data_IF_404739524211
#
_entry.id   IF_404739524211
#
_cell.length_a   1.000
_cell.length_b   1.000
_cell.length_c   1.000
_cell.angle_alpha   90.00
_cell.angle_beta   90.00
_cell.angle_gamma   90.00
#
_symmetry.space_group_name_H-M   'P 1'
#
loop_
_entity.id
_entity.type
_entity.pdbx_description
1 polymer ?
#
# COMPACT_ATOMS: atom_id res chain seq x y z
N UNK A 1 -2.22 -25.82 21.59
CA UNK A 1 -0.99 -25.49 20.99
C UNK A 1 -0.71 -26.70 19.90
N UNK A 2 0.17 -25.88 18.70
CA UNK A 2 0.21 -26.97 17.06
C UNK A 2 1.59 -27.84 18.23
N UNK A 3 1.15 -29.43 17.85
CA UNK A 3 2.28 -30.70 18.06
C UNK A 3 3.19 -30.89 16.82
N UNK A 4 3.05 -30.83 15.73
CA UNK A 4 3.23 -30.70 14.68
C UNK A 4 2.72 -30.01 12.91
N UNK A 5 3.84 -29.80 12.35
CA UNK A 5 3.89 -29.00 11.19
C UNK A 5 4.32 -29.69 10.15
N UNK A 6 3.41 -30.08 8.76
CA UNK A 6 4.26 -30.43 7.78
C UNK A 6 4.03 -29.85 6.30
N UNK A 7 4.56 -29.90 5.43
CA UNK A 7 4.66 -29.53 4.53
C UNK A 7 3.34 -30.08 3.53
N UNK A 8 2.63 -30.32 3.21
CA UNK A 8 1.40 -30.56 1.56
C UNK A 8 1.70 -30.77 0.43
N UNK A 9 3.13 -30.10 0.11
CA UNK A 9 3.21 -29.56 -1.65
C UNK A 9 2.37 -29.27 -2.17
N UNK A 10 1.27 -28.94 -1.75
CA UNK A 10 -0.20 -28.57 -2.20
C UNK A 10 0.14 -26.81 -2.13
N UNK A 11 -0.56 -26.25 -3.53
CA UNK A 11 -0.53 -24.35 -3.55
C UNK A 11 -1.68 -24.41 -3.55
N UNK A 12 -1.80 -22.86 -3.37
CA UNK A 12 -3.21 -22.74 -3.09
C UNK A 12 -3.49 -21.01 -3.72
N UNK A 13 -3.79 -21.07 -5.24
CA UNK A 13 -4.24 -20.08 -6.06
C UNK A 13 -4.98 -19.47 -5.57
N UNK A 14 -4.82 -17.77 -5.15
CA UNK A 14 -5.72 -16.90 -4.51
C UNK A 14 -5.96 -15.98 -5.71
N UNK A 15 -7.50 -15.82 -5.77
CA UNK A 15 -8.43 -14.85 -6.64
C UNK A 15 -8.33 -13.55 -6.19
N UNK A 16 -8.88 -13.05 -4.97
CA UNK A 16 -8.61 -12.51 -3.92
C UNK A 16 -8.28 -12.80 -2.51
N UNK A 17 -7.72 -11.48 -1.80
CA UNK A 17 -7.88 -11.45 -0.60
C UNK A 17 -8.61 -10.80 0.38
N UNK A 18 -9.37 -10.59 0.99
CA UNK A 18 -9.62 -9.65 1.69
C UNK A 18 -9.15 -9.59 3.25
N UNK A 19 -9.12 -8.36 3.62
CA UNK A 19 -7.96 -8.35 4.83
C UNK A 19 -8.33 -7.05 5.58
N UNK A 20 -7.17 -6.85 6.88
CA UNK A 20 -7.58 -5.22 7.09
C UNK A 20 -8.87 -5.18 8.66
N UNK A 21 -8.15 -3.92 9.08
CA UNK A 21 -8.52 -4.14 10.98
C UNK A 21 -9.44 -3.93 11.30
N UNK A 22 -10.15 -3.88 10.36
CA UNK A 22 -12.15 -3.44 10.52
C UNK A 22 -12.48 -4.87 10.27
N UNK A 23 -12.09 -5.92 9.51
CA UNK A 23 -12.60 -7.27 9.88
C UNK A 23 -12.47 -7.90 11.08
N UNK A 24 -13.73 -9.15 11.25
CA UNK A 24 -13.28 -10.00 12.18
C UNK A 24 -12.60 -11.02 12.02
N UNK A 25 -12.68 -11.48 10.39
CA UNK A 25 -11.95 -12.47 9.93
C UNK A 25 -11.15 -12.05 8.94
N UNK A 26 -10.17 -12.47 8.13
CA UNK A 26 -9.67 -12.21 6.85
C UNK A 26 -10.03 -13.90 5.45
N UNK A 27 -10.54 -13.25 4.89
CA UNK A 27 -10.83 -14.30 3.84
C UNK A 27 -10.05 -14.36 2.59
N UNK A 28 -9.33 -15.55 2.45
CA UNK A 28 -8.59 -16.16 1.17
C UNK A 28 -9.96 -16.62 0.27
N UNK A 29 -10.10 -15.89 -1.15
CA UNK A 29 -10.71 -16.84 -2.14
C UNK A 29 -10.08 -17.33 -2.89
N UNK A 30 -10.28 -18.77 -3.52
CA UNK A 30 -9.16 -19.18 -4.44
C UNK A 30 -9.55 -19.48 -5.86
N UNK A 31 -8.90 -19.45 -6.53
CA UNK A 31 -9.70 -19.67 -8.16
C UNK A 31 -10.60 -20.57 -8.10
N UNK A 32 -10.97 -21.66 -7.62
CA UNK A 32 -11.81 -22.59 -7.36
C UNK A 32 -13.14 -22.07 -7.28
N UNK A 33 -12.69 -21.46 -5.65
CA UNK A 33 -14.25 -20.89 -5.19
C UNK A 33 -14.46 -19.57 -5.99
N UNK A 34 -13.77 -19.12 -6.69
CA UNK A 34 -14.37 -17.96 -7.88
C UNK A 34 -14.59 -18.80 -8.76
N UNK A 35 -14.60 -19.93 -9.37
CA UNK A 35 -14.95 -20.33 -10.96
C UNK A 35 -16.15 -21.47 -10.24
N UNK A 36 -16.66 -21.36 -8.70
CA UNK A 36 -17.60 -22.00 -8.49
C UNK A 36 -18.91 -20.78 -8.25
N UNK A 37 -18.48 -19.64 -7.95
CA UNK A 37 -19.65 -18.49 -7.52
C UNK A 37 -20.90 -18.44 -8.61
N UNK A 38 -22.08 -18.73 -7.44
CA UNK A 38 -23.48 -18.58 -8.49
C UNK A 38 -23.93 -17.45 -8.28
N UNK A 39 -24.98 -17.58 -8.69
CA UNK A 39 -26.08 -16.13 -8.92
C UNK A 39 -25.18 -14.62 -9.27
N UNK A 40 -24.17 -14.52 -10.29
CA UNK A 40 -24.02 -13.36 -10.85
C UNK A 40 -25.44 -12.28 -11.19
N UNK A 41 -25.07 -10.78 -10.74
CA UNK A 41 -25.52 -10.04 -10.76
C UNK A 41 -25.22 -9.09 -11.88
N UNK A 42 -25.93 -9.03 -13.36
CA UNK A 42 -25.87 -7.72 -14.39
C UNK A 42 -25.89 -6.71 -13.89
N UNK A 43 -25.34 -5.36 -14.28
CA UNK A 43 -25.05 -4.16 -13.41
C UNK A 43 -25.06 -3.40 -14.60
N UNK A 44 -25.67 -2.24 -15.21
CA UNK A 44 -24.44 -1.42 -15.98
C UNK A 44 -24.02 -0.22 -14.73
N UNK A 45 -22.92 0.63 -15.83
CA UNK A 45 -22.33 1.49 -14.47
C UNK A 45 -21.78 2.92 -15.92
N UNK A 46 -21.39 3.78 -15.53
CA UNK A 46 -21.50 4.71 -16.29
C UNK A 46 -20.06 5.15 -16.04
N UNK A 47 -19.09 5.69 -17.15
CA UNK A 47 -17.82 5.68 -17.08
C UNK A 47 -17.35 6.61 -17.94
N UNK A 48 -16.59 7.72 -17.28
CA UNK A 48 -15.70 8.78 -17.66
C UNK A 48 -14.50 8.09 -17.85
N UNK A 49 -13.83 8.32 -18.76
CA UNK A 49 -12.76 8.09 -19.38
C UNK A 49 -12.13 9.24 -19.40
N UNK A 50 -10.88 9.75 -18.76
CA UNK A 50 -10.19 11.00 -19.03
C UNK A 50 -8.61 10.56 -19.57
N UNK A 51 -8.55 9.49 -20.22
CA UNK A 51 -7.54 8.98 -20.37
C UNK A 51 -6.87 8.90 -21.83
N UNK A 52 -8.06 8.24 -22.39
CA UNK A 52 -7.69 8.27 -24.14
C UNK A 52 -8.32 9.12 -25.09
N UNK A 53 -9.70 10.11 -24.48
CA UNK A 53 -10.24 11.09 -25.57
C UNK A 53 -11.09 12.11 -24.28
N UNK A 54 -10.60 13.71 -24.90
CA UNK A 54 -11.15 14.33 -23.44
C UNK A 54 -12.93 14.29 -23.39
N UNK A 55 -14.08 13.35 -23.91
CA UNK A 55 -15.15 13.87 -23.87
C UNK A 55 -15.86 11.76 -23.55
N UNK A 56 -14.92 11.23 -23.27
CA UNK A 56 -15.50 9.71 -23.60
C UNK A 56 -16.88 9.48 -22.03
N UNK A 57 -17.81 9.51 -22.52
CA UNK A 57 -19.16 9.10 -21.98
C UNK A 57 -19.79 7.88 -21.98
N UNK A 58 -19.19 6.89 -21.52
CA UNK A 58 -19.21 5.51 -22.20
C UNK A 58 -20.22 4.70 -20.79
N UNK A 59 -21.04 3.73 -21.56
CA UNK A 59 -21.58 2.44 -20.44
C UNK A 59 -21.02 1.37 -20.53
N UNK A 60 -20.49 0.89 -19.37
CA UNK A 60 -20.07 -0.57 -19.43
C UNK A 60 -21.24 -1.35 -18.27
N UNK A 61 -21.59 -2.66 -18.99
CA UNK A 61 -21.92 -4.02 -18.26
C UNK A 61 -20.87 -4.68 -17.07
N UNK A 62 -21.10 -4.32 -15.74
CA UNK A 62 -20.10 -5.60 -15.20
C UNK A 62 -20.88 -6.52 -14.82
N UNK A 63 -20.51 -7.82 -15.41
CA UNK A 63 -21.22 -9.23 -14.36
C UNK A 63 -20.15 -9.49 -12.87
N UNK A 64 -20.90 -9.87 -11.84
CA UNK A 64 -20.04 -10.60 -10.90
C UNK A 64 -20.84 -10.47 -9.29
N UNK A 65 -20.37 -9.85 -8.40
CA UNK A 65 -20.83 -10.06 -6.82
C UNK A 65 -20.98 -8.98 -6.74
N UNK A 66 -21.98 -8.49 -5.93
CA UNK A 66 -21.84 -7.73 -4.82
C UNK A 66 -20.95 -7.09 -4.38
N UNK A 67 -19.76 -6.19 -3.69
CA UNK A 67 -18.66 -6.04 -2.74
C UNK A 67 -19.35 -5.97 -1.30
N UNK A 68 -20.68 -5.61 -0.81
CA UNK A 68 -21.30 -5.99 0.35
C UNK A 68 -21.59 -7.37 0.86
N UNK A 69 -21.53 -8.65 -0.32
CA UNK A 69 -21.56 -10.03 0.18
C UNK A 69 -19.84 -9.86 1.08
N UNK A 70 -19.19 -9.85 0.27
CA UNK A 70 -17.39 -10.17 0.61
C UNK A 70 -17.28 -9.03 2.18
N UNK A 71 -17.83 -8.40 1.89
CA UNK A 71 -17.22 -7.82 3.45
C UNK A 71 -18.36 -8.42 4.65
N UNK A 72 -19.70 -8.48 4.51
CA UNK A 72 -20.03 -9.30 5.74
C UNK A 72 -19.57 -10.89 5.79
N UNK A 73 -18.94 -11.52 4.27
CA UNK A 73 -18.32 -12.69 5.04
C UNK A 73 -17.40 -12.83 5.70
N UNK A 74 -16.63 -11.27 5.75
CA UNK A 74 -15.59 -10.83 6.63
C UNK A 74 -15.93 -10.48 8.52
N UNK A 75 -16.97 -9.95 8.02
CA UNK A 75 -17.54 -9.10 9.22
C UNK A 75 -17.57 -7.84 9.39
N UNK A 76 -17.05 -7.05 8.57
CA UNK A 76 -16.36 -6.34 8.33
C UNK A 76 -17.74 -5.00 9.05
N UNK A 77 -16.40 -3.87 9.51
CA UNK A 77 -17.57 -2.63 10.98
C UNK A 77 -18.20 -2.03 9.68
N UNK A 78 -18.08 -0.50 10.20
CA UNK A 78 -18.66 0.51 9.18
C UNK A 78 -17.28 1.00 8.29
N UNK A 79 -17.37 1.17 7.04
CA UNK A 79 -16.03 1.17 6.25
C UNK A 79 -16.18 2.23 5.40
N UNK A 80 -15.26 3.43 5.78
CA UNK A 80 -15.08 4.43 5.20
C UNK A 80 -13.91 4.51 3.72
N UNK A 81 -13.44 3.58 3.94
CA UNK A 81 -12.78 3.20 2.78
C UNK A 81 -12.40 1.99 2.32
N UNK A 82 -11.57 1.52 1.21
CA UNK A 82 -10.83 0.28 1.22
C UNK A 82 -9.96 0.75 0.50
N UNK A 83 -8.68 -0.11 0.95
CA UNK A 83 -7.56 0.02 0.11
C UNK A 83 -7.10 -1.23 -0.72
N UNK A 84 -6.87 -1.35 -2.28
CA UNK A 84 -6.70 -2.19 -3.05
C UNK A 84 -5.48 -2.56 -3.53
N UNK A 85 -4.79 -3.62 -4.07
CA UNK A 85 -3.81 -3.86 -4.23
C UNK A 85 -4.65 -5.01 -5.79
N UNK A 86 -3.95 -4.52 -7.11
CA UNK A 86 -3.99 -5.37 -8.19
C UNK A 86 -2.43 -6.07 -8.23
N UNK A 87 -2.92 -7.41 -9.35
CA UNK A 87 -1.85 -7.76 -9.81
C UNK A 87 -0.54 -7.20 -10.52
N UNK A 88 -1.28 -5.88 -11.26
CA UNK A 88 -0.31 -5.35 -12.12
C UNK A 88 1.16 -4.49 -11.39
N UNK A 89 0.52 -4.82 -9.94
CA UNK A 89 1.27 -3.80 -8.99
C UNK A 89 0.74 -2.62 -8.37
N UNK A 90 -0.58 -2.17 -9.12
CA UNK A 90 -0.99 -1.03 -8.19
C UNK A 90 -1.87 -1.05 -6.97
N UNK A 91 -1.80 0.28 -6.34
CA UNK A 91 -2.62 0.44 -5.34
C UNK A 91 -3.64 1.34 -5.46
N UNK A 92 -5.13 1.02 -5.20
CA UNK A 92 -6.21 2.14 -5.86
C UNK A 92 -6.79 2.16 -3.96
N UNK A 93 -6.97 3.31 -3.76
CA UNK A 93 -7.84 3.66 -2.66
C UNK A 93 -9.13 3.94 -3.05
N UNK A 94 -9.97 3.66 -2.44
CA UNK A 94 -11.54 3.45 -2.62
C UNK A 94 -12.01 4.52 -1.86
N UNK A 95 -11.86 5.85 -1.39
CA UNK A 95 -12.48 6.53 -0.25
C UNK A 95 -13.80 6.74 -0.35
N UNK A 96 -14.59 7.40 0.63
CA UNK A 96 -16.19 7.49 1.09
C UNK A 96 -17.14 6.12 1.08
N UNK A 97 -16.90 4.85 0.93
CA UNK A 97 -17.29 4.02 0.81
C UNK A 97 -18.87 4.42 1.43
N UNK A 98 -19.32 5.09 2.21
CA UNK A 98 -20.36 5.54 2.62
C UNK A 98 -21.13 6.76 1.53
N UNK A 99 -20.84 7.67 0.89
CA UNK A 99 -21.19 8.07 -0.42
C UNK A 99 -22.23 7.32 -1.54
N UNK A 100 -23.23 8.15 -1.85
CA UNK A 100 -24.10 7.30 -2.62
C UNK A 100 -23.92 7.57 -3.99
N UNK A 101 -23.60 6.83 -4.74
CA UNK A 101 -23.57 6.43 -6.44
C UNK A 101 -24.55 6.29 -6.91
N UNK A 102 -24.08 6.32 -7.92
CA UNK A 102 -25.05 6.59 -9.49
C UNK A 102 -24.79 5.66 -10.52
N UNK A 103 -25.82 5.50 -11.45
CA UNK A 103 -25.77 5.21 -13.16
C UNK A 103 -26.51 5.99 -13.42
N UNK A 104 -25.48 6.66 -15.06
CA UNK A 104 -26.58 7.39 -15.46
C UNK A 104 -26.86 7.01 -16.69
N UNK A 105 -28.20 6.82 -16.92
CA UNK A 105 -28.38 6.13 -18.43
C UNK A 105 -27.92 7.14 -19.87
N UNK A 106 -28.10 8.49 -19.50
CA UNK A 106 -28.15 9.89 -19.95
C UNK A 106 -27.05 9.86 -19.84
N UNK A 107 -25.79 9.37 -19.72
CA UNK A 107 -24.11 9.98 -19.83
C UNK A 107 -24.10 10.59 -20.81
N UNK A 108 -23.93 9.73 -22.08
CA UNK A 108 -23.51 10.32 -23.21
C UNK A 108 -24.12 11.72 -24.04
N UNK A 109 -25.32 11.94 -23.45
CA UNK A 109 -26.38 13.20 -23.64
C UNK A 109 -26.17 14.03 -22.49
N UNK A 110 -25.19 13.95 -21.71
CA UNK A 110 -24.82 14.58 -20.19
C UNK A 110 -25.82 14.79 -19.63
N UNK A 111 -27.03 14.23 -19.45
CA UNK A 111 -28.32 14.51 -18.69
C UNK A 111 -28.17 13.49 -17.74
N UNK A 112 -28.54 14.08 -16.44
CA UNK A 112 -28.84 13.20 -15.37
C UNK A 112 -30.31 12.50 -15.14
N UNK A 113 -31.13 12.85 -16.01
CA UNK A 113 -32.44 12.01 -16.07
C UNK A 113 -32.59 10.44 -16.03
N UNK A 114 -33.01 10.32 -15.23
CA UNK A 114 -32.99 8.25 -14.95
C UNK A 114 -32.26 8.10 -13.84
N UNK A 115 -31.38 8.74 -13.34
CA UNK A 115 -30.54 8.20 -12.62
C UNK A 115 -30.76 7.17 -11.49
N UNK A 116 -30.03 5.94 -11.50
CA UNK A 116 -30.10 5.01 -10.54
C UNK A 116 -29.21 4.98 -9.34
N UNK A 117 -29.53 4.51 -8.26
CA UNK A 117 -28.25 4.40 -6.78
C UNK A 117 -27.82 3.22 -7.47
N UNK A 118 -26.44 3.06 -7.61
CA UNK A 118 -25.66 2.25 -7.92
C UNK A 118 -24.50 1.59 -6.71
N UNK A 119 -24.97 0.19 -6.34
CA UNK A 119 -23.90 -0.33 -5.42
C UNK A 119 -22.65 -0.63 -6.37
N UNK A 120 -21.60 -1.31 -5.15
CA UNK A 120 -19.91 -1.37 -6.26
C UNK A 120 -20.24 -3.01 -6.24
N UNK A 121 -19.36 -3.32 -7.44
CA UNK A 121 -19.61 -4.99 -7.62
C UNK A 121 -18.19 -5.20 -7.94
N UNK A 122 -18.27 -6.09 -7.43
CA UNK A 122 -16.54 -6.94 -7.60
C UNK A 122 -16.99 -7.69 -9.20
N UNK A 123 -16.95 -7.35 -10.29
CA UNK A 123 -16.93 -7.94 -11.76
C UNK A 123 -15.89 -8.76 -11.73
N UNK A 124 -16.51 -10.45 -12.69
CA UNK A 124 -15.59 -11.11 -13.07
C UNK A 124 -15.70 -11.15 -14.94
N UNK A 125 -17.05 -10.22 -15.25
CA UNK A 125 -16.80 -9.51 -16.95
C UNK A 125 -17.73 -8.93 -16.72
N UNK A 126 -17.14 -7.91 -18.15
CA UNK A 126 -17.26 -6.76 -18.83
C UNK A 126 -17.61 -7.17 -19.92
N UNK A 127 -19.28 -6.45 -20.24
CA UNK A 127 -19.71 -6.34 -21.53
C UNK A 127 -19.86 -7.75 -22.11
N UNK A 128 -19.93 -9.02 -21.51
CA UNK A 128 -20.28 -10.21 -22.01
C UNK A 128 -19.09 -11.10 -21.69
N UNK A 129 -17.74 -10.17 -21.66
CA UNK A 129 -16.32 -10.92 -21.93
C UNK A 129 -15.54 -10.88 -20.57
N UNK A 130 -14.70 -12.10 -20.05
CA UNK A 130 -14.13 -12.28 -19.11
C UNK A 130 -13.29 -10.48 -18.60
N UNK A 131 -12.88 -10.30 -17.85
CA UNK A 131 -12.11 -9.25 -17.32
C UNK A 131 -10.43 -9.42 -17.76
N UNK A 132 -9.86 -8.19 -17.87
CA UNK A 132 -8.19 -8.38 -18.32
C UNK A 132 -7.52 -9.28 -18.00
N UNK A 133 -7.73 -9.43 -16.03
CA UNK A 133 -6.68 -10.04 -15.51
C UNK A 133 -7.92 -11.18 -14.65
N UNK A 134 -8.86 -11.57 -15.57
CA UNK A 134 -9.32 -13.07 -14.77
C UNK A 134 -8.48 -13.89 -14.40
N UNK A 135 -8.48 -14.33 -13.34
CA UNK A 135 -9.33 -14.54 -12.49
C UNK A 135 -9.40 -13.55 -11.25
N UNK A 136 -8.96 -12.96 -11.51
CA UNK A 136 -8.84 -11.16 -10.36
C UNK A 136 -9.71 -10.65 -11.17
N UNK A 137 -10.81 -9.72 -10.08
CA UNK A 137 -11.79 -9.35 -10.35
C UNK A 137 -11.67 -8.11 -10.47
N UNK A 138 -12.44 -7.05 -11.44
CA UNK A 138 -12.38 -5.57 -11.23
C UNK A 138 -13.31 -5.37 -10.69
N UNK A 139 -13.21 -4.40 -9.86
CA UNK A 139 -13.99 -3.84 -8.49
C UNK A 139 -14.83 -2.42 -9.53
N UNK A 140 -16.15 -2.09 -9.85
CA UNK A 140 -17.01 -1.34 -10.32
C UNK A 140 -17.66 -0.72 -9.44
N UNK A 141 -17.77 0.86 -10.10
CA UNK A 141 -18.67 1.46 -9.42
C UNK A 141 -19.65 2.55 -10.06
N UNK A 142 -20.72 3.03 -9.22
CA UNK A 142 -21.12 4.42 -9.66
C UNK A 142 -20.56 5.60 -9.74
N UNK A 143 -21.01 6.67 -10.00
CA UNK A 143 -20.38 8.15 -10.11
C UNK A 143 -21.61 8.76 -9.35
N UNK A 144 -20.82 10.01 -8.30
CA UNK A 144 -20.87 10.90 -7.30
C UNK A 144 -22.22 11.63 -8.42
N UNK A 145 -21.49 11.93 -8.92
CA UNK A 145 -21.84 12.90 -9.80
C UNK A 145 -21.63 12.62 -11.50
N UNK A 146 -22.72 13.70 -12.71
CA UNK A 146 -22.69 13.25 -13.79
C UNK A 146 -20.80 14.45 -14.47
N UNK A 147 -20.44 15.20 -13.37
CA UNK A 147 -19.12 15.99 -13.71
C UNK A 147 -17.68 15.25 -13.04
N UNK A 148 -18.26 13.97 -12.16
CA UNK A 148 -17.29 13.54 -11.22
C UNK A 148 -16.10 12.66 -12.45
N UNK A 149 -14.91 12.51 -12.46
CA UNK A 149 -14.02 12.07 -13.46
C UNK A 149 -14.15 10.59 -12.60
N UNK A 150 -14.32 9.48 -13.04
CA UNK A 150 -14.19 7.81 -13.20
C UNK A 150 -13.04 7.15 -12.89
N UNK A 151 -11.51 7.91 -12.98
CA UNK A 151 -10.20 7.10 -13.36
C UNK A 151 -10.09 6.23 -12.52
N UNK A 152 -10.64 6.44 -11.34
CA UNK A 152 -9.66 5.81 -10.13
C UNK A 152 -10.67 4.90 -9.01
N UNK A 153 -11.71 4.38 -9.42
CA UNK A 153 -12.34 3.64 -9.43
C UNK A 153 -12.78 2.09 -9.96
N UNK A 154 -12.43 2.14 -10.91
CA UNK A 154 -12.06 0.60 -11.83
C UNK A 154 -10.99 0.25 -11.01
N UNK A 155 -10.80 -0.54 -10.07
CA UNK A 155 -9.82 -1.57 -9.73
C UNK A 155 -9.69 -2.38 -10.22
N UNK A 156 -9.06 -2.74 -11.62
CA UNK A 156 -8.65 -3.73 -12.01
C UNK A 156 -7.31 -4.65 -11.52
N UNK A 157 -8.32 -5.85 -11.64
CA UNK A 157 -7.14 -7.13 -11.76
C UNK A 157 -6.48 -7.11 -10.03
N UNK A 158 -7.91 -7.22 -9.18
CA UNK A 158 -7.67 -7.22 -7.75
C UNK A 158 -7.32 -8.52 -7.33
N UNK A 159 -5.59 -8.66 -6.36
CA UNK A 159 -5.38 -9.73 -5.34
C UNK A 159 -5.69 -9.51 -4.48
N UNK A 160 -5.62 -8.05 -3.64
CA UNK A 160 -6.04 -8.12 -2.48
C UNK A 160 -6.99 -6.87 -2.30
N UNK A 161 -7.99 -7.02 -0.89
CA UNK A 161 -8.58 -5.46 -0.51
C UNK A 161 -8.58 -5.64 1.09
N UNK A 162 -7.56 -4.11 1.49
CA UNK A 162 -7.50 -3.89 3.10
C UNK A 162 -8.53 -3.09 2.99
N UNK A 163 -9.97 -3.43 3.70
CA UNK A 163 -10.66 -2.92 5.04
C UNK A 163 -10.23 -2.05 5.80
N UNK A 164 -10.62 -0.52 5.78
CA UNK A 164 -9.79 -0.14 6.97
C UNK A 164 -8.29 0.05 6.85
N UNK A 165 -7.60 0.42 8.20
CA UNK A 165 -6.06 0.13 7.80
C UNK A 165 -5.68 -1.24 7.79
N UNK A 166 -4.28 -1.64 7.64
CA UNK A 166 -3.58 -2.50 7.46
C UNK A 166 -3.58 -3.40 9.14
N UNK A 167 -3.61 -5.12 8.98
CA UNK A 167 -3.59 -5.71 10.05
C UNK A 167 -2.34 -5.33 10.39
N UNK A 168 -1.60 -5.61 11.56
CA UNK A 168 -0.37 -5.81 11.94
C UNK A 168 -0.13 -7.27 12.59
N UNK A 169 0.66 -8.10 11.61
CA UNK A 169 0.26 -9.71 11.85
C UNK A 169 1.76 -10.26 12.43
N UNK A 170 2.36 -9.69 12.09
CA UNK A 170 3.90 -9.87 13.03
C UNK A 170 4.68 -8.49 12.51
N UNK A 171 5.91 -8.33 13.43
CA UNK A 171 6.84 -6.74 12.73
C UNK A 171 8.46 -7.57 12.90
N UNK A 172 8.99 -6.94 12.02
CA UNK A 172 10.21 -7.34 12.14
C UNK A 172 10.99 -6.21 12.29
N UNK A 173 12.00 -6.37 13.48
CA UNK A 173 12.80 -5.17 14.70
C UNK A 173 14.19 -5.48 14.57
N UNK A 174 15.20 -4.63 14.51
CA UNK A 174 16.59 -4.90 15.20
C UNK A 174 17.32 -4.24 14.68
N UNK A 175 18.85 -3.99 15.18
CA UNK A 175 19.66 -3.23 15.02
C UNK A 175 20.80 -3.48 14.31
N UNK A 176 20.05 -4.93 13.42
CA UNK A 176 20.93 -5.27 12.00
C UNK A 176 20.07 -4.75 10.78
N UNK A 177 18.93 -4.30 10.81
CA UNK A 177 18.22 -3.71 9.80
C UNK A 177 18.44 -2.57 9.35
N UNK A 178 17.98 -2.18 8.32
CA UNK A 178 18.20 -0.58 8.13
C UNK A 178 16.87 -0.19 8.73
N UNK A 179 15.64 -0.68 8.77
CA UNK A 179 14.53 -0.59 9.68
C UNK A 179 13.62 -1.39 10.20
N UNK A 180 13.17 -1.05 11.17
CA UNK A 180 11.72 -1.53 11.66
C UNK A 180 10.31 -1.47 10.88
N UNK A 181 9.73 -2.76 10.85
CA UNK A 181 8.83 -2.93 9.93
C UNK A 181 7.46 -3.37 11.17
N UNK A 182 6.60 -3.29 10.42
CA UNK A 182 5.36 -4.44 10.55
C UNK A 182 4.74 -5.06 9.06
N UNK A 183 4.34 -5.88 8.92
CA UNK A 183 4.19 -6.64 8.47
C UNK A 183 2.61 -7.16 8.64
N UNK A 184 1.43 -6.93 7.15
CA UNK A 184 0.11 -7.17 7.01
C UNK A 184 0.08 -8.49 6.37
N UNK A 185 -0.83 -9.03 6.63
CA UNK A 185 -1.33 -10.34 5.61
C UNK A 185 -1.10 -10.01 4.63
N UNK A 186 -1.59 -9.17 3.94
CA UNK A 186 -1.72 -8.76 2.68
C UNK A 186 -0.31 -8.87 2.10
N UNK A 187 0.44 -8.39 2.78
CA UNK A 187 2.03 -7.94 2.46
C UNK A 187 2.84 -9.18 2.78
N UNK A 188 2.53 -10.15 3.34
CA UNK A 188 3.35 -11.51 3.62
C UNK A 188 2.45 -12.00 1.86
N UNK A 189 1.58 -12.23 1.90
CA UNK A 189 1.31 -12.97 0.54
C UNK A 189 1.38 -12.26 -0.79
N UNK A 190 2.04 -10.91 -0.63
CA UNK A 190 2.79 -10.39 -1.49
C UNK A 190 4.38 -10.90 -1.43
N UNK A 191 4.84 -11.19 -0.84
CA UNK A 191 6.46 -11.80 -0.86
C UNK A 191 6.80 -12.98 -2.10
N UNK A 192 5.75 -13.58 -2.44
CA UNK A 192 6.18 -14.44 -3.18
C UNK A 192 6.52 -14.06 -4.79
N UNK A 193 6.11 -13.69 -5.47
CA UNK A 193 6.38 -12.83 -6.67
C UNK A 193 5.04 -11.74 -7.39
N UNK A 194 5.18 -10.90 -8.38
CA UNK A 194 4.33 -9.56 -8.23
C UNK A 194 3.36 -10.52 -9.44
N UNK A 195 3.36 -11.35 -10.31
CA UNK A 195 2.51 -11.73 -11.23
C UNK A 195 1.64 -13.17 -10.83
N UNK A 196 2.04 -13.69 -9.48
CA UNK A 196 1.90 -15.12 -8.94
C UNK A 196 1.45 -14.64 -7.19
N UNK A 197 -0.29 -15.44 -7.49
CA UNK A 197 -0.79 -14.59 -5.71
C UNK A 197 -1.00 -15.91 -5.60
N UNK A 198 -0.29 -16.53 -4.81
CA UNK A 198 -0.24 -17.96 -4.33
C UNK A 198 0.32 -18.34 -2.96
N UNK A 199 -0.47 -19.21 -2.19
CA UNK A 199 0.07 -19.47 -0.80
C UNK A 199 0.55 -21.04 -0.94
N UNK A 200 1.03 -21.47 0.03
CA UNK A 200 1.67 -23.38 0.20
C UNK A 200 0.57 -23.44 1.02
N UNK A 201 0.17 -24.55 1.41
CA UNK A 201 -0.56 -25.07 2.20
C UNK A 201 0.21 -25.99 3.23
N UNK A 202 0.58 -25.62 4.16
CA UNK A 202 0.94 -26.47 5.55
C UNK A 202 -0.26 -27.72 6.22
N UNK A 203 0.33 -28.34 6.87
CA UNK A 203 -0.68 -29.24 7.59
C UNK A 203 -0.07 -29.20 8.95
N UNK A 204 -1.10 -28.55 9.94
CA UNK A 204 -0.70 -28.17 11.29
C UNK A 204 -1.59 -29.57 12.27
N UNK A 205 -1.46 -30.24 13.24
CA UNK A 205 -1.99 -30.92 13.40
C UNK A 205 -1.57 -30.08 15.50
N UNK A 206 -2.84 -30.34 16.04
CA UNK A 206 -2.91 -30.02 17.28
C UNK A 206 -2.42 -30.74 18.57
N UNK A 207 -2.58 -30.41 19.87
CA UNK A 207 -2.46 -31.62 20.74
C UNK A 207 -3.98 -32.81 21.21
N UNK A 208 -4.90 -32.16 20.34
CA UNK A 208 -5.45 -33.15 19.99
C UNK A 208 -5.89 -34.40 19.32
N UNK A 209 -4.59 -33.86 18.27
CA UNK A 209 -4.36 -34.81 17.09
C UNK A 209 -5.05 -34.59 15.97
N UNK A 210 -6.20 -33.03 15.79
CA UNK A 210 -6.90 -32.74 15.06
C UNK A 210 -5.85 -32.38 13.81
N UNK A 211 -6.26 -32.07 12.60
CA UNK A 211 -5.36 -32.07 11.70
C UNK A 211 -6.15 -30.81 10.87
N UNK A 212 -5.91 -29.73 10.42
CA UNK A 212 -6.11 -28.89 9.34
C UNK A 212 -5.24 -28.20 8.67
N UNK A 213 -5.58 -27.40 7.77
CA UNK A 213 -5.07 -26.89 6.08
C UNK A 213 -4.78 -25.41 6.71
N UNK A 214 -3.42 -24.98 6.44
CA UNK A 214 -3.18 -23.42 6.73
C UNK A 214 -2.31 -22.66 5.14
N UNK A 215 -2.74 -21.46 5.41
CA UNK A 215 -2.05 -21.42 4.12
C UNK A 215 -0.70 -20.32 4.82
N UNK A 216 0.30 -20.86 3.95
CA UNK A 216 1.73 -19.98 4.29
C UNK A 216 2.38 -19.57 3.06
N UNK A 217 3.44 -18.85 3.53
CA UNK A 217 4.37 -18.23 3.05
C UNK A 217 6.06 -18.84 2.91
N UNK A 218 7.09 -19.63 1.71
CA UNK A 218 8.23 -19.92 2.05
C UNK A 218 8.58 -17.84 2.00
N UNK A 219 9.38 -17.56 3.36
CA UNK A 219 10.38 -16.45 3.41
C UNK A 219 11.10 -16.63 2.04
N UNK A 220 11.36 -15.84 0.99
CA UNK A 220 12.23 -15.29 0.13
C UNK A 220 13.06 -14.80 0.53
N UNK A 221 14.60 -14.89 -0.54
CA UNK A 221 15.93 -13.61 -0.28
C UNK A 221 15.38 -12.78 -0.12
N UNK A 222 14.47 -12.45 -0.98
CA UNK A 222 14.03 -10.91 -1.71
C UNK A 222 13.69 -10.45 -0.24
N UNK A 223 12.95 -10.81 0.64
CA UNK A 223 12.16 -10.62 1.93
C UNK A 223 13.78 -9.67 2.75
N UNK A 224 14.55 -10.78 2.67
CA UNK A 224 15.90 -10.66 3.73
C UNK A 224 16.46 -8.97 3.37
N UNK A 225 16.85 -8.76 1.40
CA UNK A 225 17.84 -8.77 0.92
C UNK A 225 17.21 -7.10 0.56
N UNK A 226 15.93 -7.04 0.28
CA UNK A 226 14.86 -6.01 -0.68
C UNK A 226 13.89 -5.13 0.87
N UNK A 227 13.32 -5.96 0.92
CA UNK A 227 11.88 -5.91 1.90
C UNK A 227 12.32 -5.31 3.41
N UNK A 228 13.12 -5.94 4.20
CA UNK A 228 13.59 -5.16 5.29
C UNK A 228 15.36 -4.84 5.19
N UNK A 229 15.80 -5.34 4.23
CA UNK A 229 17.17 -4.85 4.03
C UNK A 229 17.91 -5.23 5.46
N UNK A 230 18.55 -6.26 5.74
CA UNK A 230 19.70 -6.89 6.60
C UNK A 230 20.98 -6.17 6.30
N UNK A 231 21.45 -5.51 7.27
CA UNK A 231 22.94 -4.77 6.86
C UNK A 231 24.35 -5.42 7.89
N UNK A 232 23.45 -6.32 8.95
CA UNK A 232 24.55 -7.45 9.20
C UNK A 232 23.83 -8.53 9.28
N UNK A 233 24.65 -9.49 7.97
CA UNK A 233 24.12 -10.84 7.68
C UNK A 233 24.58 -11.65 9.27
N UNK A 234 25.40 -11.60 9.70
CA UNK A 234 25.64 -12.71 10.75
C UNK A 234 25.27 -12.48 11.89
N UNK A 235 23.97 -11.17 12.00
CA UNK A 235 23.85 -10.77 13.48
C UNK A 235 22.50 -12.03 13.48
N UNK A 236 22.35 -12.52 14.70
CA UNK A 236 21.48 -13.65 15.18
C UNK A 236 19.92 -12.99 14.86
N UNK A 237 19.43 -13.97 14.42
CA UNK A 237 17.77 -14.13 14.09
C UNK A 237 17.04 -14.93 15.21
N UNK A 238 16.16 -14.49 15.73
CA UNK A 238 15.06 -14.87 16.44
C UNK A 238 13.62 -14.45 15.90
N UNK A 239 12.72 -16.00 16.07
CA UNK A 239 11.41 -15.52 16.15
C UNK A 239 11.00 -15.71 17.60
N UNK A 240 10.39 -14.30 17.41
CA UNK A 240 9.70 -14.02 18.94
C UNK A 240 7.99 -14.54 18.70
N UNK A 241 7.68 -15.42 20.03
CA UNK A 241 6.22 -15.75 20.14
C UNK A 241 6.31 -15.39 21.72
N UNK A 242 4.78 -16.15 22.35
CA UNK A 242 4.26 -15.59 23.45
C UNK A 242 5.13 -16.74 24.97
N UNK A 243 6.33 -17.62 24.26
CA UNK A 243 7.28 -18.73 25.13
C UNK A 243 8.82 -18.15 24.88
N UNK A 244 8.67 -16.77 24.40
CA UNK A 244 9.89 -16.35 24.35
C UNK A 244 10.56 -16.29 23.02
N UNK A 245 12.02 -15.86 22.94
CA UNK A 245 13.06 -15.79 21.38
C UNK A 245 13.38 -17.27 21.51
N UNK A 246 13.16 -17.44 20.14
CA UNK A 246 13.84 -18.72 19.58
C UNK A 246 14.64 -18.46 18.32
N UNK A 247 15.87 -19.31 18.02
CA UNK A 247 16.58 -19.28 16.67
C UNK A 247 16.28 -20.11 15.64
N UNK A 248 15.97 -19.68 14.39
CA UNK A 248 15.57 -20.54 13.64
C UNK A 248 16.61 -20.75 12.16
N UNK A 249 16.58 -21.58 11.21
CA UNK A 249 16.54 -21.36 10.27
C UNK A 249 16.51 -20.74 8.88
N UNK A 250 16.60 -19.60 8.55
CA UNK A 250 16.51 -18.66 7.82
C UNK A 250 16.04 -19.03 6.35
N UNK A 251 16.81 -19.91 5.71
CA UNK A 251 16.42 -20.09 4.28
C UNK A 251 15.17 -21.58 4.49
N UNK A 252 15.08 -21.78 5.40
CA UNK A 252 13.70 -22.69 5.23
C UNK A 252 12.48 -22.13 6.08
N UNK A 253 12.50 -20.47 6.60
CA UNK A 253 11.52 -20.25 7.40
C UNK A 253 9.89 -20.34 6.28
N UNK A 254 9.14 -20.57 6.63
CA UNK A 254 7.77 -20.24 6.35
C UNK A 254 7.24 -19.23 7.61
N UNK A 255 6.01 -18.48 7.12
CA UNK A 255 5.15 -17.71 8.05
C UNK A 255 4.04 -18.19 7.26
N UNK A 256 3.16 -18.67 8.34
CA UNK A 256 1.58 -19.67 7.90
C UNK A 256 0.41 -18.43 8.73
N UNK A 257 -0.80 -18.11 8.64
CA UNK A 257 -1.92 -18.16 8.93
C UNK A 257 -2.58 -18.63 9.97
N UNK A 258 -1.91 -19.02 11.00
CA UNK A 258 -2.26 -20.22 11.73
C UNK A 258 -3.81 -20.17 12.58
N UNK A 259 -4.74 -19.16 12.75
CA UNK A 259 -5.49 -19.36 13.82
C UNK A 259 -6.96 -19.04 12.49
N UNK A 260 -7.86 -19.97 13.00
CA UNK A 260 -9.30 -19.73 12.23
C UNK A 260 -9.75 -18.56 11.16
N UNK A 261 -9.62 -17.50 11.98
CA UNK A 261 -9.69 -16.25 11.31
C UNK A 261 -8.74 -15.49 11.06
N UNK A 262 -7.33 -15.97 10.57
CA UNK A 262 -6.55 -15.51 9.70
C UNK A 262 -6.02 -14.54 10.11
N UNK A 263 -6.14 -13.80 11.09
CA UNK A 263 -5.66 -12.68 11.88
C UNK A 263 -4.44 -12.88 12.63
N UNK A 264 -3.66 -14.18 12.71
CA UNK A 264 -2.37 -14.50 13.55
C UNK A 264 -1.52 -15.18 12.95
N UNK A 265 -0.39 -14.49 12.99
CA UNK A 265 0.96 -15.71 12.05
C UNK A 265 1.67 -16.33 13.07
N UNK A 266 2.11 -17.60 12.49
CA UNK A 266 2.75 -18.45 13.22
C UNK A 266 4.07 -18.44 12.02
N UNK A 267 5.07 -19.30 13.00
CA UNK A 267 6.53 -19.47 12.14
C UNK A 267 6.93 -20.93 12.21
N UNK A 268 7.49 -21.22 11.29
CA UNK A 268 7.94 -22.67 11.02
C UNK A 268 9.30 -22.72 9.96
N UNK A 269 9.89 -23.43 10.66
CA UNK A 269 11.56 -23.83 9.77
C UNK A 269 11.75 -25.06 9.53
N UNK A 270 10.92 -25.75 9.91
CA UNK A 270 11.17 -27.20 9.73
C UNK A 270 11.36 -28.30 11.01
N UNK A 271 11.80 -27.27 11.68
CA UNK A 271 12.36 -28.02 13.01
C UNK A 271 11.73 -27.06 14.42
N UNK A 272 11.81 -25.98 14.04
CA UNK A 272 11.53 -24.62 15.03
C UNK A 272 9.87 -24.66 15.46
N UNK A 273 8.70 -24.57 16.37
CA UNK A 273 7.48 -23.59 15.51
C UNK A 273 7.09 -22.60 16.69
N UNK A 274 6.68 -21.25 15.97
CA UNK A 274 6.20 -20.90 16.88
C UNK A 274 4.89 -20.73 16.27
N UNK A 275 3.47 -20.92 17.51
CA UNK A 275 2.31 -20.79 16.68
C UNK A 275 1.77 -19.74 17.12
N UNK A 276 2.09 -18.97 17.87
CA UNK A 276 1.62 -17.14 17.52
C UNK A 276 3.28 -16.23 17.48
N UNK A 277 3.44 -16.05 16.38
CA UNK A 277 4.31 -15.16 15.82
C UNK A 277 3.78 -14.12 16.44
N UNK A 278 4.97 -13.42 17.14
CA UNK A 278 4.49 -11.39 17.74
C UNK A 278 5.79 -10.66 16.55
N UNK A 279 6.17 -11.18 15.86
CA UNK A 279 7.89 -11.11 15.47
C UNK A 279 9.34 -11.89 15.55
N UNK A 280 9.85 -10.98 14.18
CA UNK A 280 11.17 -11.49 13.99
C UNK A 280 12.24 -10.25 14.61
N UNK A 281 13.23 -11.14 15.72
CA UNK A 281 14.58 -10.04 15.81
C UNK A 281 15.56 -10.50 15.41
N UNK A 282 16.21 -9.43 14.83
CA UNK A 282 17.54 -9.59 13.91
C UNK A 282 18.24 -8.56 14.51
N UNK A 283 19.49 -9.59 15.36
CA UNK A 283 20.28 -8.41 16.20
C UNK A 283 19.83 -8.59 17.48
N UNK A 284 20.26 -6.95 18.04
CA UNK A 284 19.62 -6.42 19.45
C UNK A 284 18.23 -5.65 18.92
N UNK A 285 17.81 -5.27 20.34
CA UNK A 285 16.53 -4.33 19.70
C UNK A 285 16.97 -2.96 19.72
N UNK A 286 16.82 -2.26 18.86
CA UNK A 286 17.26 -0.95 18.85
C UNK A 286 16.99 -0.02 20.06
N UNK A 287 17.61 1.07 20.56
CA UNK A 287 17.62 1.70 21.86
C UNK A 287 17.01 2.86 21.06
N UNK A 288 16.11 3.34 21.76
CA UNK A 288 15.33 4.46 21.91
C UNK A 288 16.00 5.48 21.92
N UNK A 289 15.98 6.35 20.51
CA UNK A 289 17.28 7.75 20.51
C UNK A 289 15.93 8.72 20.63
N UNK A 290 16.85 9.76 21.27
CA UNK A 290 16.24 11.35 21.14
C UNK A 290 16.76 11.83 19.92
N UNK A 291 16.41 12.31 18.92
CA UNK A 291 16.21 13.32 17.77
C UNK A 291 16.76 14.60 18.98
N UNK A 292 18.01 15.38 18.67
CA UNK A 292 18.76 16.71 19.05
C UNK A 292 18.38 17.88 18.07
N UNK A 293 17.94 18.06 17.42
CA UNK A 293 17.58 18.80 16.03
C UNK A 293 16.50 19.29 15.95
N UNK A 294 15.56 20.25 16.21
CA UNK A 294 14.76 20.83 15.72
C UNK A 294 14.72 21.39 14.59
N UNK A 295 13.28 21.11 13.91
CA UNK A 295 13.13 21.58 12.42
C UNK A 295 11.97 22.41 12.14
N UNK A 296 11.34 22.92 13.57
CA UNK A 296 10.08 23.82 13.05
C UNK A 296 10.46 24.73 11.91
N UNK A 297 9.14 24.83 10.99
CA UNK A 297 8.57 25.24 10.79
C UNK A 297 8.49 27.23 10.58
N UNK A 298 8.90 28.23 10.69
CA UNK A 298 8.39 29.86 10.96
C UNK A 298 7.72 30.30 9.53
N UNK A 299 7.67 29.91 8.34
CA UNK A 299 6.81 30.64 7.52
C UNK A 299 5.54 30.49 7.84
N UNK A 300 4.84 32.06 7.43
CA UNK A 300 3.26 32.10 7.58
C UNK A 300 2.44 31.38 6.86
N UNK A 301 1.39 31.14 7.13
CA UNK A 301 0.37 30.02 6.43
C UNK A 301 0.69 30.60 4.81
N UNK A 302 0.51 32.17 4.74
CA UNK A 302 -0.31 32.67 3.71
C UNK A 302 0.81 32.51 2.41
N UNK A 303 2.42 32.37 3.29
CA UNK A 303 3.55 32.02 2.35
C UNK A 303 3.81 30.46 1.92
N UNK A 304 3.18 30.01 2.88
CA UNK A 304 3.06 28.59 2.99
C UNK A 304 3.11 27.53 1.41
N UNK A 305 4.49 26.70 0.81
CA UNK A 305 3.81 26.03 0.07
C UNK A 305 3.71 24.71 0.47
N UNK A 306 4.22 24.12 1.82
CA UNK A 306 4.31 22.60 2.22
C UNK A 306 4.10 22.93 3.99
N UNK A 307 2.71 21.92 4.25
CA UNK A 307 2.81 21.99 5.82
C UNK A 307 3.08 20.76 6.43
N UNK A 308 3.17 20.28 8.17
CA UNK A 308 3.45 19.36 8.71
C UNK A 308 2.30 20.03 9.64
N UNK A 309 1.32 18.81 9.32
CA UNK A 309 0.15 18.89 10.95
C UNK A 309 0.09 18.18 11.60
N UNK A 310 0.51 18.09 13.16
CA UNK A 310 0.72 16.95 14.28
C UNK A 310 -0.63 17.17 14.95
N UNK A 311 -1.26 15.69 14.88
CA UNK A 311 -2.32 15.54 15.83
C UNK A 311 -2.15 14.55 17.24
N UNK A 312 -2.85 14.84 18.34
CA UNK A 312 -2.37 13.68 19.59
C UNK A 312 -4.16 13.69 19.80
N UNK A 313 -3.62 12.44 20.27
CA UNK A 313 -4.98 11.72 20.79
C UNK A 313 -6.26 12.43 21.38
N UNK A 314 -6.08 13.55 21.89
CA UNK A 314 -6.82 15.00 22.19
C UNK A 314 -7.13 16.14 21.43
N UNK A 315 -6.08 15.86 20.10
CA UNK A 315 -6.91 16.96 19.03
C UNK A 315 -5.50 17.32 18.48
N UNK A 316 -5.68 18.24 17.46
CA UNK A 316 -4.83 19.23 17.03
C UNK A 316 -3.88 19.33 17.75
N UNK A 317 -2.27 19.10 17.66
CA UNK A 317 -1.09 19.72 18.50
C UNK A 317 -0.23 20.91 18.21
N UNK A 318 0.27 21.10 16.51
CA UNK A 318 0.77 21.38 15.94
C UNK A 318 0.28 21.65 15.06
N UNK A 319 0.84 22.69 13.80
CA UNK A 319 0.84 22.99 12.91
C UNK A 319 2.46 24.13 12.06
N UNK A 320 2.91 23.54 11.61
CA UNK A 320 3.75 23.96 11.25
C UNK A 320 4.31 23.99 9.51
N UNK A 321 4.35 25.46 9.21
CA UNK A 321 3.93 25.59 7.59
C UNK A 321 5.73 26.12 7.07
N UNK A 322 5.66 26.00 6.07
CA UNK A 322 7.11 25.77 4.87
C UNK A 322 7.04 26.49 3.92
N UNK A 323 7.73 27.39 3.60
CA UNK A 323 8.24 27.90 2.39
C UNK A 323 9.22 27.16 1.54
N UNK A 324 9.27 26.87 0.22
CA UNK A 324 10.64 26.35 0.02
C UNK A 324 11.94 27.07 0.58
N UNK A 325 11.81 28.53 0.29
CA UNK A 325 12.81 29.05 0.54
C UNK A 325 14.02 28.53 2.18
N UNK A 326 12.73 28.74 2.82
CA UNK A 326 12.72 27.87 4.07
C UNK A 326 13.48 26.99 4.21
N UNK A 327 13.00 25.57 3.86
CA UNK A 327 13.73 24.56 3.48
C UNK A 327 14.87 24.39 2.95
N UNK A 328 15.22 25.01 1.89
CA UNK A 328 16.69 25.29 1.37
C UNK A 328 17.28 25.66 2.05
N UNK A 329 17.44 27.58 2.84
CA UNK A 329 18.24 27.50 3.68
C UNK A 329 18.19 27.46 5.08
N UNK A 330 16.77 26.77 5.94
CA UNK A 330 17.68 26.53 7.15
C UNK A 330 18.10 24.71 7.06
N UNK A 331 17.46 23.86 6.37
CA UNK A 331 17.21 22.56 6.16
C UNK A 331 17.89 22.05 5.16
N UNK A 332 19.06 22.80 4.42
CA UNK A 332 20.08 22.28 3.28
C UNK A 332 20.71 21.06 3.53
N UNK A 333 21.29 20.93 4.72
CA UNK A 333 22.11 19.65 5.54
C UNK A 333 21.10 18.31 5.45
N UNK A 334 20.08 18.37 5.24
CA UNK A 334 18.79 17.17 5.36
C UNK A 334 18.36 16.76 3.61
N UNK A 335 19.45 17.81 2.75
CA UNK A 335 18.74 17.47 1.25
C UNK A 335 19.94 16.10 0.94
N UNK A 336 18.90 15.11 0.66
CA UNK A 336 19.78 13.87 -0.32
C UNK A 336 19.35 14.02 -2.01
N UNK A 337 19.82 12.81 -2.61
CA UNK A 337 19.61 12.48 -3.97
C UNK A 337 19.20 10.64 -3.81
N UNK A 338 18.34 10.57 -4.19
CA UNK A 338 17.73 9.26 -4.01
C UNK A 338 16.90 9.18 -5.94
N UNK A 339 17.28 7.97 -6.20
CA UNK A 339 16.49 7.59 -7.36
C UNK A 339 15.09 6.49 -7.17
N UNK A 340 14.51 6.99 -7.94
CA UNK A 340 13.00 6.06 -7.77
C UNK A 340 12.59 5.32 -9.09
N UNK A 341 12.11 4.21 -9.04
CA UNK A 341 11.05 3.59 -9.97
C UNK A 341 10.25 3.64 -9.70
N UNK A 342 9.16 4.30 -11.03
CA UNK A 342 7.41 4.06 -10.62
C UNK A 342 7.06 4.06 -12.21
N UNK A 343 5.79 2.75 -12.37
CA UNK A 343 5.21 2.72 -13.22
C UNK A 343 4.68 3.97 -13.60
N UNK A 344 4.29 4.25 -14.76
CA UNK A 344 3.69 5.63 -15.00
C UNK A 344 2.64 5.18 -16.86
N UNK A 345 1.58 4.52 -16.65
CA UNK A 345 0.58 4.67 -17.80
C UNK A 345 0.65 5.11 -18.96
N UNK A 346 0.83 6.60 -18.95
CA UNK A 346 1.23 7.68 -20.06
C UNK A 346 2.30 7.78 -20.84
N UNK A 347 3.16 6.62 -20.50
CA UNK A 347 4.17 6.34 -21.11
C UNK A 347 3.93 6.14 -22.54
N UNK A 348 4.40 5.61 -23.71
CA UNK A 348 4.99 5.05 -25.18
C UNK A 348 3.17 5.03 -25.87
N UNK A 349 2.23 6.75 -25.34
CA UNK A 349 1.23 6.41 -25.90
C UNK A 349 -0.37 5.49 -25.08
N UNK A 350 0.45 5.68 -24.19
CA UNK A 350 -0.62 4.92 -23.77
C UNK A 350 -0.28 3.16 -23.16
N UNK A 351 0.57 2.81 -23.45
CA UNK A 351 0.65 1.37 -23.37
C UNK A 351 1.38 1.36 -21.58
N UNK A 352 2.19 2.70 -21.10
CA UNK A 352 3.29 2.06 -20.04
C UNK A 352 4.75 1.72 -19.98
N UNK A 353 4.86 1.67 -18.85
CA UNK A 353 6.34 1.50 -18.77
C UNK A 353 6.97 2.15 -17.16
N UNK A 354 8.11 1.44 -16.55
CA UNK A 354 8.70 1.80 -15.97
C UNK A 354 9.45 2.83 -16.26
N UNK A 355 9.43 4.05 -15.34
CA UNK A 355 10.10 5.31 -15.22
C UNK A 355 11.08 5.59 -13.84
N UNK A 356 12.13 5.47 -14.37
CA UNK A 356 13.10 6.17 -13.04
C UNK A 356 13.75 7.58 -13.28
N UNK A 357 13.66 8.00 -12.16
CA UNK A 357 13.86 9.95 -11.67
C UNK A 357 14.57 9.60 -10.54
N UNK A 358 15.63 10.51 -10.81
CA UNK A 358 16.47 11.18 -9.46
C UNK A 358 15.57 11.83 -8.69
N UNK A 359 15.63 12.25 -7.81
CA UNK A 359 14.90 13.40 -6.96
C UNK A 359 15.97 13.79 -5.92
N UNK A 360 15.63 15.79 -5.76
CA UNK A 360 16.81 15.97 -4.79
C UNK A 360 15.73 16.19 -4.28
N UNK A 361 15.93 16.25 -2.79
CA UNK A 361 14.67 16.52 -1.79
C UNK A 361 15.35 16.27 -0.43
N UNK A 362 14.21 16.40 0.49
CA UNK A 362 14.27 16.03 1.79
C UNK A 362 13.92 14.64 2.38
N UNK A 363 14.29 13.72 2.81
CA UNK A 363 13.89 12.06 3.31
C UNK A 363 13.12 12.98 4.19
N UNK A 364 11.24 12.36 4.47
CA UNK A 364 10.41 12.99 5.00
C UNK A 364 10.40 12.30 6.25
N UNK A 365 11.18 11.42 6.68
CA UNK A 365 11.38 10.58 8.00
C UNK A 365 12.23 11.67 9.03
N UNK A 366 13.31 12.21 8.47
CA UNK A 366 14.36 13.76 8.47
C UNK A 366 13.71 14.76 9.06
N UNK A 367 12.68 14.81 8.25
CA UNK A 367 11.73 16.21 9.04
C UNK A 367 11.36 15.99 9.70
N UNK A 368 10.24 14.65 10.03
CA UNK A 368 9.39 14.36 10.97
C UNK A 368 10.22 14.24 12.55
N UNK A 369 11.32 13.68 12.45
CA UNK A 369 12.37 13.23 13.13
C UNK A 369 13.10 14.93 14.28
N UNK A 370 12.63 15.83 13.39
CA UNK A 370 12.75 17.34 14.01
C UNK A 370 11.97 18.04 14.28
N UNK A 371 10.77 17.45 14.94
CA UNK A 371 8.94 18.07 15.32
C UNK A 371 9.41 17.78 17.07
N UNK A 372 9.10 18.35 17.96
CA UNK A 372 9.31 18.49 19.07
C UNK A 372 8.46 17.28 19.61
N UNK A 373 6.92 16.94 18.92
CA UNK A 373 5.86 15.79 19.09
C UNK A 373 7.13 14.57 18.80
N UNK A 374 7.81 14.07 17.82
CA UNK A 374 8.03 13.00 17.66
C UNK A 374 9.13 12.66 18.57
N UNK A 375 9.08 11.69 19.55
CA UNK A 375 10.52 11.54 20.37
C UNK A 375 11.61 10.66 19.62
N UNK A 376 11.54 10.16 18.69
CA UNK A 376 12.86 9.72 17.88
C UNK A 376 12.29 8.60 16.68
N UNK A 377 13.04 7.72 16.24
CA UNK A 377 12.99 7.10 14.78
C UNK A 377 11.90 6.10 15.58
N UNK A 378 11.74 5.35 16.99
CA UNK A 378 11.48 4.10 17.60
C UNK A 378 9.78 4.72 16.97
N UNK A 379 9.30 5.64 17.20
CA UNK A 379 8.15 6.26 17.43
C UNK A 379 7.64 6.64 16.13
N UNK A 380 8.09 6.50 15.13
CA UNK A 380 7.54 6.48 14.11
C UNK A 380 7.53 4.63 13.80
N UNK A 381 8.86 3.86 13.38
CA UNK A 381 8.56 2.42 13.11
C UNK A 381 7.74 1.82 13.86
N UNK A 382 7.06 1.73 15.37
CA UNK A 382 6.61 0.75 16.22
C UNK A 382 5.39 0.97 15.82
N UNK A 383 4.62 1.94 15.27
CA UNK A 383 2.92 2.12 14.47
C UNK A 383 2.06 3.07 15.53
N UNK A 384 3.52 4.02 16.36
CA UNK A 384 2.54 4.65 17.46
C UNK A 384 2.24 5.98 16.48
N UNK A 385 2.81 6.12 15.13
CA UNK A 385 2.06 7.51 14.19
C UNK A 385 1.52 6.69 12.85
N UNK A 386 0.23 7.11 12.97
CA UNK A 386 -0.06 7.15 11.22
C UNK A 386 0.21 8.58 10.60
N UNK A 387 0.65 8.33 8.92
CA UNK A 387 0.63 9.32 8.45
C UNK A 387 -0.33 9.75 7.44
N UNK A 388 -0.69 10.63 6.60
CA UNK A 388 -1.24 11.41 5.48
C UNK A 388 -0.56 12.23 4.68
N UNK A 389 -0.35 11.89 3.47
CA UNK A 389 -0.16 13.32 2.88
C UNK A 389 -1.19 13.79 1.94
N UNK A 390 -1.29 15.01 2.21
CA UNK A 390 -1.93 16.34 1.02
C UNK A 390 -1.42 16.18 -0.19
N UNK A 391 -2.39 16.55 -1.50
CA UNK A 391 -2.18 17.27 -2.85
C UNK A 391 -3.04 18.26 -2.81
N UNK A 392 -2.57 19.24 -3.63
CA UNK A 392 -3.45 20.58 -3.94
C UNK A 392 -4.43 20.49 -4.96
N UNK A 393 -4.33 19.22 -6.09
CA UNK A 393 -5.49 18.51 -6.34
C UNK A 393 -6.45 17.97 -6.39
N UNK A 394 -6.82 17.53 -4.79
CA UNK A 394 -7.23 16.69 -4.01
C UNK A 394 -7.30 15.09 -4.75
N UNK A 395 -6.77 14.96 -5.49
CA UNK A 395 -6.47 13.84 -6.88
C UNK A 395 -6.04 12.55 -6.07
N UNK A 396 -5.27 12.57 -4.74
CA UNK A 396 -4.93 11.50 -4.01
C UNK A 396 -4.20 12.03 -2.61
N UNK A 397 -5.56 12.31 -2.01
CA UNK A 397 -5.59 12.65 -0.67
C UNK A 397 -5.29 10.59 -0.16
N UNK A 398 -4.30 10.88 0.22
CA UNK A 398 -4.10 9.21 1.06
C UNK A 398 -4.26 8.99 1.77
N UNK A 399 -5.03 7.64 2.16
CA UNK A 399 -5.41 7.04 3.78
C UNK A 399 -4.28 7.53 4.50
N UNK A 400 -4.36 7.41 6.07
CA UNK A 400 -3.68 7.20 6.75
C UNK A 400 -3.11 5.91 6.85
N UNK A 401 -1.59 5.62 6.30
CA UNK A 401 -1.43 4.71 6.74
C UNK A 401 0.03 4.38 8.10
N UNK A 402 0.97 3.89 8.49
CA UNK A 402 1.06 3.25 9.41
C UNK A 402 2.67 4.14 9.33
N UNK A 403 3.40 4.69 10.24
CA UNK A 403 4.71 5.47 10.53
C UNK A 403 6.03 4.83 9.97
N UNK A 404 5.99 3.00 10.08
CA UNK A 404 7.24 2.42 9.83
C UNK A 404 7.15 2.51 8.42
N UNK A 405 5.81 2.51 7.60
CA UNK A 405 6.36 2.34 5.75
C UNK A 405 6.73 3.81 5.41
N UNK A 406 7.27 4.96 6.34
CA UNK A 406 7.61 6.45 5.97
C UNK A 406 9.28 5.71 5.52
N UNK A 407 9.88 5.07 6.74
CA UNK A 407 11.33 4.35 6.48
C UNK A 407 11.06 3.52 6.04
N UNK A 408 10.52 2.73 5.42
CA UNK A 408 10.98 1.15 4.81
C UNK A 408 10.39 1.60 3.40
N UNK A 409 10.01 2.58 2.85
CA UNK A 409 9.70 3.01 1.40
C UNK A 409 10.59 4.34 1.27
N UNK A 410 11.28 4.65 1.98
CA UNK A 410 12.31 5.74 1.72
C UNK A 410 11.09 7.00 1.18
N UNK A 411 10.28 7.58 2.47
CA UNK A 411 9.67 8.62 1.32
C UNK A 411 10.56 9.92 1.31
N UNK A 412 10.26 10.54 -0.09
CA UNK A 412 11.12 11.69 -0.11
C UNK A 412 10.43 13.23 -0.31
N UNK A 413 10.43 14.18 0.07
CA UNK A 413 9.79 15.56 -0.23
C UNK A 413 10.89 16.47 -1.66
N UNK A 414 10.65 16.15 -2.78
CA UNK A 414 11.49 16.51 -4.19
C UNK A 414 11.14 18.27 -4.18
N UNK A 415 11.72 18.90 -4.73
CA UNK A 415 11.45 20.08 -5.44
C UNK A 415 12.46 20.23 -6.78
N UNK A 416 13.25 19.53 -6.40
CA UNK A 416 13.72 19.31 -7.79
C UNK A 416 13.97 17.68 -8.68
N UNK A 417 14.07 17.51 -9.33
CA UNK A 417 13.86 16.06 -10.11
C UNK A 417 15.20 16.33 -11.55
N UNK A 418 16.13 14.91 -11.62
CA UNK A 418 16.36 14.85 -12.93
C UNK A 418 15.64 14.55 -13.79
N UNK A 419 15.66 15.55 -14.77
CA UNK A 419 15.03 15.62 -16.09
C UNK A 419 16.56 14.70 -17.09
N UNK A 420 16.48 13.44 -17.24
CA UNK A 420 16.81 12.72 -17.77
C UNK A 420 16.41 12.65 -19.45
N UNK A 421 15.81 13.83 -19.73
CA UNK A 421 15.07 14.22 -20.97
C UNK A 421 14.89 15.76 -21.27
N UNK A 422 15.71 16.44 -21.93
CA UNK A 422 15.34 17.75 -22.42
C UNK A 422 13.97 17.71 -22.94
N UNK A 423 13.10 17.30 -22.70
CA UNK A 423 11.58 17.51 -23.71
C UNK A 423 10.48 16.55 -23.55
N UNK A 424 10.84 15.73 -22.20
CA UNK A 424 9.55 14.96 -21.84
C UNK A 424 8.73 14.33 -23.52
N UNK A 425 9.06 13.95 -23.73
CA UNK A 425 8.56 13.52 -24.96
C UNK A 425 8.79 12.33 -25.56
N UNK A 426 10.09 11.37 -25.01
CA UNK A 426 10.51 10.12 -25.46
C UNK A 426 9.71 9.24 -24.94
N UNK A 427 9.59 8.16 -25.75
CA UNK A 427 8.68 6.92 -25.88
C UNK A 427 9.56 5.79 -25.22
N UNK A 428 8.80 5.38 -23.87
CA UNK A 428 9.38 3.73 -23.31
C UNK A 428 9.89 4.01 -22.11
N UNK A 429 10.52 2.71 -21.42
CA UNK A 429 10.78 2.23 -19.99
C UNK A 429 12.32 2.91 -19.89
N UNK A 430 12.52 4.09 -19.19
CA UNK A 430 13.73 4.74 -18.71
C UNK A 430 14.82 3.56 -17.40
N UNK A 431 14.02 2.73 -16.88
CA UNK A 431 15.18 1.64 -15.98
C UNK A 431 15.91 1.84 -16.11
N UNK A 432 16.25 1.50 -17.10
CA UNK A 432 17.44 1.21 -17.63
C UNK A 432 18.55 1.72 -18.47
N UNK A 433 18.32 2.83 -18.24
CA UNK A 433 18.69 4.26 -18.46
C UNK A 433 19.48 4.88 -17.82
N UNK A 434 21.06 5.15 -18.06
CA UNK A 434 22.21 5.31 -17.24
C UNK A 434 22.54 7.00 -17.61
N UNK A 435 22.17 7.76 -17.23
CA UNK A 435 22.51 9.49 -16.94
C UNK A 435 23.63 9.41 -16.01
N UNK A 436 24.95 9.42 -16.46
CA UNK A 436 26.25 10.11 -16.00
C UNK A 436 25.67 11.54 -15.06
N UNK A 437 25.29 12.51 -16.21
CA UNK A 437 25.70 14.07 -15.85
C UNK A 437 24.31 14.43 -14.43
N UNK A 438 23.15 14.12 -14.59
CA UNK A 438 21.95 14.31 -13.86
C UNK A 438 21.52 15.83 -13.88
N UNK A 439 20.55 15.90 -14.69
CA UNK A 439 19.86 17.32 -15.03
C UNK A 439 18.73 17.35 -14.52
N UNK A 440 19.39 18.64 -13.24
CA UNK A 440 18.09 18.77 -11.98
C UNK A 440 17.40 19.39 -12.87
N UNK A 441 15.79 19.66 -12.74
CA UNK A 441 15.30 20.78 -12.77
C UNK A 441 14.18 20.85 -11.68
N UNK A 442 13.62 22.27 -11.60
CA UNK A 442 12.79 22.40 -11.02
C UNK A 442 11.21 21.74 -10.71
N UNK A 443 10.41 21.38 -9.97
CA UNK A 443 9.33 20.69 -10.01
C UNK A 443 8.30 22.18 -10.41
N UNK A 444 7.68 21.88 -11.60
CA UNK A 444 6.39 22.68 -12.19
C UNK A 444 5.43 21.95 -11.75
N UNK A 445 4.15 22.53 -11.08
CA UNK A 445 3.13 22.45 -10.64
C UNK A 445 1.94 23.37 -9.99
N UNK A 446 0.94 23.10 -9.60
CA UNK A 446 0.23 23.90 -8.34
C UNK A 446 1.06 23.91 -7.13
N UNK A 447 2.24 23.06 -6.73
CA UNK A 447 2.97 23.39 -5.62
C UNK A 447 4.58 22.90 -5.94
N UNK A 448 5.41 23.39 -5.40
CA UNK A 448 7.07 23.07 -5.69
C UNK A 448 7.18 22.00 -5.26
N UNK A 449 6.08 20.92 -5.10
CA UNK A 449 7.05 19.40 -4.34
C UNK A 449 6.14 18.45 -5.16
N UNK A 450 7.20 17.29 -5.37
CA UNK A 450 6.64 16.19 -4.98
C UNK A 450 6.65 14.87 -4.13
N UNK A 451 6.17 14.09 -3.42
CA UNK A 451 6.36 13.54 -2.94
C UNK A 451 6.91 11.49 -3.74
N UNK A 452 8.32 11.57 -3.57
CA UNK A 452 8.54 10.18 -3.90
C UNK A 452 8.59 9.14 -2.99
N UNK A 453 8.57 7.55 -3.48
CA UNK A 453 9.41 6.99 -2.73
C UNK A 453 9.47 5.39 -3.29
N UNK A 454 10.53 4.43 -2.59
CA UNK A 454 11.38 3.49 -3.10
C UNK A 454 10.28 2.11 -3.36
N UNK A 455 8.43 2.36 -3.03
CA UNK A 455 7.64 1.16 -3.01
C UNK A 455 8.01 -0.41 -4.49
N UNK A 456 8.63 -0.85 -4.38
CA UNK A 456 8.80 -1.81 -5.67
C UNK A 456 7.54 -2.62 -5.93
N UNK A 457 6.32 -2.16 -5.71
CA UNK A 457 4.68 -3.35 -6.10
C UNK A 457 3.84 -2.47 -5.92
N UNK A 458 3.24 -0.89 -5.17
CA UNK A 458 2.45 -0.42 -5.45
C UNK A 458 1.94 0.85 -5.78
N UNK A 459 1.66 1.80 -6.43
CA UNK A 459 0.81 3.06 -6.30
C UNK A 459 1.45 4.29 -5.59
N UNK A 460 1.37 5.84 -6.04
CA UNK A 460 2.33 5.79 -7.19
C UNK A 460 3.45 6.23 -6.11
N UNK A 461 4.61 5.50 -6.31
CA UNK A 461 6.14 6.27 -6.31
C UNK A 461 6.34 7.18 -6.11
N UNK A 462 5.33 8.51 -6.58
CA UNK A 462 4.94 9.73 -7.25
C UNK A 462 3.36 10.77 -6.37
N UNK A 463 3.79 11.34 -5.34
CA UNK A 463 2.49 12.49 -5.45
C UNK A 463 2.94 13.65 -5.81
N UNK A 464 2.03 14.24 -6.97
CA UNK A 464 2.22 15.34 -7.67
C UNK A 464 1.34 16.51 -6.75
N UNK A 465 2.10 17.71 -6.49
CA UNK A 465 1.11 18.76 -6.27
C UNK A 465 1.33 18.47 -4.39
N UNK A 466 2.15 18.06 -3.94
CA UNK A 466 1.93 17.56 -2.64
C UNK A 466 1.91 18.80 -1.90
N UNK A 467 1.19 19.39 -0.65
CA UNK A 467 1.23 20.39 -0.25
C UNK A 467 1.04 20.84 1.51
N UNK A 468 1.24 19.09 2.07
CA UNK A 468 1.62 18.96 3.16
C UNK A 468 1.21 17.41 3.82
N UNK A 469 1.72 17.09 5.16
CA UNK A 469 1.66 15.62 5.54
C UNK A 469 1.03 16.18 6.98
N UNK A 470 0.01 15.25 7.57
CA UNK A 470 -0.61 14.87 8.39
C UNK A 470 -0.20 13.91 9.16
N UNK A 471 0.30 14.02 10.70
CA UNK A 471 0.86 13.02 11.41
C UNK A 471 -0.48 13.34 12.54
N UNK A 472 -0.76 11.74 12.68
CA UNK A 472 -1.61 11.10 13.50
C UNK A 472 -0.96 10.15 14.60
N UNK A 473 -0.74 10.87 15.89
CA UNK A 473 -0.09 10.07 17.28
C UNK A 473 -1.58 9.52 17.89
N UNK A 474 -0.77 8.03 17.82
CA UNK A 474 -2.07 6.92 18.41
C UNK A 474 -1.65 6.50 19.96
#
# INVERSE_FOLDING_TARGET
MITNVCKTGRKLPIALFITGSLTKKNRIYSHEEFESLQNMEKKMFSVYDNHEESESRKLEEGCGIPLQRFLDDTGAGSIDEISIRSIDGFESVVPEMRSRRYFFPGLSEGKEEGKEERSPLISFYKNGQPVKFYPHPTMMFGQQGLNEQNKDYFAKGMRSAVIGGRDRIFWVKGDALACNRYFSADQLFGLVQDDIYEAELLEITDEHGEKRTVPAVKVPERFWTEEIQILDSEAPLRLQGTDGLKEFDRDNLYIFLGDEALKCAGAWDGNVCVEMLEGILAGEQKAAGKSSRLLMGETPKEQSDFFIRVYQPDGESAVYYYSLNELMERFDSLITEDAFEYYNHNMDGGKGGIRKVTGRGWPVVKLLLGLPEISGLEMIEDGSITYRIFTKDTYKEKTAADGDELTAYAFMLAWEQDQRTMTGMEKGDTSKWNDKELHFENINGNTPYRIYCKKTSANPAVYKNACGIEIQII
#
